data_IF_111991541541
#
_entry.id   IF_111991541541
#
_cell.length_a   1.000
_cell.length_b   1.000
_cell.length_c   1.000
_cell.angle_alpha   90.00
_cell.angle_beta   90.00
_cell.angle_gamma   90.00
#
_symmetry.space_group_name_H-M   'P 1'
#
loop_
_entity.id
_entity.type
_entity.pdbx_description
1 polymer ?
#
# COMPACT_ATOMS: atom_id res chain seq x y z
N UNK A 1 13.09 7.27 25.95
CA UNK A 1 11.79 6.93 25.24
C UNK A 1 11.39 5.22 25.28
N UNK A 2 10.67 4.98 26.16
CA UNK A 2 10.25 3.70 26.14
C UNK A 2 9.64 3.03 24.49
N UNK A 3 10.52 1.89 24.07
CA UNK A 3 9.55 1.61 22.90
C UNK A 3 8.59 0.69 23.18
N UNK A 4 7.73 0.54 22.12
CA UNK A 4 6.66 0.00 22.21
C UNK A 4 7.09 -1.59 22.29
N UNK A 5 7.82 -1.95 22.54
CA UNK A 5 8.09 -3.52 22.42
C UNK A 5 9.12 -3.30 24.16
N UNK A 6 9.77 -2.11 24.52
CA UNK A 6 9.87 -2.34 26.00
C UNK A 6 8.77 -2.00 27.01
N UNK A 7 7.56 -1.05 26.32
CA UNK A 7 6.03 -2.04 26.59
C UNK A 7 5.50 -2.82 27.17
N UNK A 8 5.54 -3.82 26.10
CA UNK A 8 5.12 -5.15 25.98
C UNK A 8 6.18 -5.76 26.91
N UNK A 9 7.30 -5.51 26.83
CA UNK A 9 8.00 -6.37 27.96
C UNK A 9 8.13 -5.99 29.38
N UNK A 10 7.61 -4.59 29.66
CA UNK A 10 7.48 -4.04 30.97
C UNK A 10 5.66 -4.57 31.21
N UNK A 11 4.70 -4.72 30.66
CA UNK A 11 3.42 -5.19 30.72
C UNK A 11 3.10 -6.86 31.14
N UNK A 12 4.40 -7.83 30.39
CA UNK A 12 4.67 -8.81 30.85
C UNK A 12 4.83 -9.57 32.20
N UNK A 13 4.95 -7.88 33.13
CA UNK A 13 5.10 -8.62 34.49
C UNK A 13 3.58 -8.30 35.42
N UNK A 14 2.72 -8.22 33.85
CA UNK A 14 1.22 -8.20 34.79
C UNK A 14 0.56 -9.45 33.91
N UNK A 15 -0.42 -10.47 34.73
CA UNK A 15 -0.95 -11.44 34.79
C UNK A 15 -1.70 -11.73 33.79
N UNK A 16 -2.01 -10.50 32.69
CA UNK A 16 -2.78 -10.23 31.82
C UNK A 16 -2.12 -10.37 30.51
N UNK A 17 -0.83 -10.26 30.38
CA UNK A 17 -0.43 -9.70 28.83
C UNK A 17 0.57 -11.01 28.72
N UNK A 18 0.77 -12.04 29.03
CA UNK A 18 0.79 -13.66 29.02
C UNK A 18 0.01 -14.00 27.98
N UNK A 19 -1.31 -13.62 28.97
CA UNK A 19 -2.29 -14.48 27.82
C UNK A 19 -2.46 -14.06 26.37
N UNK A 20 -2.42 -12.75 26.00
CA UNK A 20 -2.57 -12.23 24.73
C UNK A 20 -1.43 -12.36 23.57
N UNK A 21 -0.17 -12.90 24.29
CA UNK A 21 1.36 -12.98 23.66
C UNK A 21 0.64 -14.45 23.32
N UNK A 22 0.00 -15.34 23.81
CA UNK A 22 -0.09 -17.01 23.69
C UNK A 22 -1.37 -16.83 22.42
N UNK A 23 -1.91 -16.03 22.30
CA UNK A 23 -2.74 -15.52 20.89
C UNK A 23 -2.13 -15.33 19.74
N UNK A 24 -1.14 -14.80 19.77
CA UNK A 24 -1.04 -14.81 18.56
C UNK A 24 0.37 -16.22 18.08
N UNK A 25 -0.36 -15.69 16.20
CA UNK A 25 0.25 -16.99 15.72
C UNK A 25 1.74 -17.01 15.98
N UNK A 26 2.31 -18.71 15.76
CA UNK A 26 3.74 -18.69 16.18
C UNK A 26 4.48 -18.00 15.55
N UNK A 27 4.55 -17.93 14.35
CA UNK A 27 5.60 -17.27 13.09
C UNK A 27 5.39 -15.74 14.25
N UNK A 28 5.02 -15.24 14.14
CA UNK A 28 4.71 -13.75 15.29
C UNK A 28 5.22 -13.74 16.27
N UNK A 29 5.09 -14.80 16.92
CA UNK A 29 5.61 -15.44 18.85
C UNK A 29 7.42 -15.24 18.59
N UNK A 30 7.59 -15.74 17.15
CA UNK A 30 9.20 -16.36 17.43
C UNK A 30 9.49 -14.99 16.60
N UNK A 31 8.70 -13.88 16.08
CA UNK A 31 9.88 -12.86 15.52
C UNK A 31 9.94 -11.83 16.45
N UNK A 32 8.69 -11.56 17.30
CA UNK A 32 8.91 -11.28 18.51
C UNK A 32 9.76 -11.48 19.89
N UNK A 33 10.36 -12.80 19.67
CA UNK A 33 11.43 -13.14 20.64
C UNK A 33 12.72 -13.11 20.26
N UNK A 34 12.99 -12.64 18.66
CA UNK A 34 14.47 -12.25 18.46
C UNK A 34 14.47 -11.12 18.59
N UNK A 35 16.11 -10.78 19.54
CA UNK A 35 16.76 -9.45 20.35
C UNK A 35 16.69 -8.90 19.14
N UNK A 36 16.44 -7.28 19.34
CA UNK A 36 16.86 -5.93 18.25
C UNK A 36 18.34 -6.23 18.04
N UNK A 37 18.69 -6.16 17.16
CA UNK A 37 20.18 -5.22 16.89
C UNK A 37 20.37 -4.18 17.61
N UNK A 38 21.82 -4.54 18.76
CA UNK A 38 21.62 -2.69 19.11
C UNK A 38 22.78 -2.73 19.84
N UNK A 39 23.68 -2.61 18.90
CA UNK A 39 25.21 -2.32 18.67
C UNK A 39 25.44 -0.58 19.17
N UNK A 40 24.50 0.11 18.34
CA UNK A 40 24.78 1.91 18.20
C UNK A 40 23.47 2.30 19.13
N UNK A 41 22.39 1.69 19.12
CA UNK A 41 21.38 1.83 19.30
C UNK A 41 20.68 3.01 18.21
N UNK A 42 21.19 3.05 16.89
CA UNK A 42 20.75 4.17 15.92
C UNK A 42 19.97 3.26 15.05
N UNK A 43 19.27 3.94 13.37
CA UNK A 43 19.39 3.55 12.25
C UNK A 43 20.60 2.32 11.63
N UNK A 44 21.82 2.80 12.57
CA UNK A 44 22.63 1.74 11.70
C UNK A 44 22.93 0.63 12.16
N UNK A 45 22.31 0.25 13.55
CA UNK A 45 21.78 -1.41 13.73
C UNK A 45 20.55 -2.10 12.59
N UNK A 46 20.32 -1.24 11.75
CA UNK A 46 20.02 -2.28 10.99
C UNK A 46 20.30 -2.20 9.26
N UNK A 47 20.65 -3.76 9.44
CA UNK A 47 21.70 -4.61 8.32
C UNK A 47 20.36 -5.06 6.93
N UNK A 48 19.13 -5.22 7.31
CA UNK A 48 18.11 -5.54 6.30
C UNK A 48 17.39 -4.63 6.04
N UNK A 49 17.10 -4.18 4.92
CA UNK A 49 15.71 -3.47 4.41
C UNK A 49 14.71 -4.73 3.55
N UNK A 50 13.85 -5.05 3.77
CA UNK A 50 12.86 -5.73 3.22
C UNK A 50 11.46 -4.99 2.94
N UNK A 51 11.32 -4.67 1.60
CA UNK A 51 10.11 -3.95 0.89
C UNK A 51 9.06 -5.02 0.70
N UNK A 52 8.04 -5.08 1.33
CA UNK A 52 7.05 -6.42 0.71
C UNK A 52 5.77 -5.77 0.56
N UNK A 53 5.45 -5.16 -0.66
CA UNK A 53 4.77 -4.23 -1.43
C UNK A 53 3.71 -5.30 -1.69
N UNK A 54 2.42 -5.19 -0.99
CA UNK A 54 0.86 -5.73 -1.62
C UNK A 54 0.39 -4.64 -2.05
N UNK A 55 -1.32 -4.87 -2.76
CA UNK A 55 -1.87 -3.96 -3.11
C UNK A 55 -2.78 -5.00 -3.42
N UNK A 56 -4.08 -4.24 -3.44
CA UNK A 56 -4.68 -2.80 -3.78
C UNK A 56 -6.05 -2.92 -2.77
N UNK A 57 -5.70 -3.02 -1.77
CA UNK A 57 -6.91 -2.44 -0.85
C UNK A 57 -6.57 -0.98 -0.01
N UNK A 58 -7.40 -0.41 0.88
CA UNK A 58 -7.28 0.85 1.44
C UNK A 58 -6.86 0.26 2.87
N UNK A 59 -6.84 1.50 3.46
CA UNK A 59 -6.43 1.47 5.26
C UNK A 59 -7.37 0.59 5.95
N UNK A 60 -8.70 1.68 5.73
CA UNK A 60 -9.81 1.16 5.88
C UNK A 60 -11.31 -0.16 5.85
N UNK A 61 -10.30 -0.36 4.66
CA UNK A 61 -11.05 -1.99 4.11
C UNK A 61 -10.14 -2.81 5.25
N UNK A 62 -9.05 -2.70 5.32
CA UNK A 62 -8.21 -3.99 6.30
C UNK A 62 -8.12 -3.60 7.63
N UNK A 63 -7.72 -2.15 8.21
CA UNK A 63 -8.39 -2.01 9.55
C UNK A 63 -8.57 -0.81 9.77
N UNK A 64 -9.94 -0.69 8.87
CA UNK A 64 -10.80 0.51 9.74
C UNK A 64 -11.57 0.56 10.90
N UNK A 65 -11.48 -0.56 11.12
CA UNK A 65 -12.38 -1.42 12.34
C UNK A 65 -11.71 -1.84 13.68
N UNK A 66 -9.91 -1.10 13.23
CA UNK A 66 -9.18 -1.70 14.41
C UNK A 66 -8.81 -0.79 15.31
N UNK A 67 -8.65 -1.32 16.27
CA UNK A 67 -9.17 -0.27 17.69
C UNK A 67 -7.61 0.34 17.77
N UNK A 68 -7.75 1.67 17.71
CA UNK A 68 -6.35 2.97 18.23
C UNK A 68 -5.78 2.96 16.89
N UNK A 69 -6.57 2.99 16.13
CA UNK A 69 -5.80 3.47 14.64
C UNK A 69 -6.88 4.52 14.05
N UNK A 70 -6.25 5.56 13.28
CA UNK A 70 -7.03 6.50 12.73
C UNK A 70 -7.85 5.55 11.50
N UNK A 71 -9.09 5.41 11.77
CA UNK A 71 -10.33 4.58 10.55
C UNK A 71 -11.39 4.87 11.32
N UNK A 72 -12.85 4.17 11.40
CA UNK A 72 -13.89 4.17 11.97
C UNK A 72 -14.30 5.01 12.95
N UNK A 73 -13.12 4.70 13.94
CA UNK A 73 -13.26 5.49 15.09
C UNK A 73 -12.75 7.05 15.55
N UNK A 74 -12.23 7.72 14.32
CA UNK A 74 -11.68 8.84 13.68
C UNK A 74 -12.94 9.61 14.36
N UNK A 75 -12.40 10.83 15.15
CA UNK A 75 -14.05 11.64 16.13
C UNK A 75 -14.00 12.46 14.95
N UNK A 76 -13.16 12.40 14.52
CA UNK A 76 -13.11 13.81 13.00
C UNK A 76 -13.12 14.03 11.51
N UNK A 77 -14.17 12.67 11.34
CA UNK A 77 -14.28 12.84 10.35
C UNK A 77 -14.38 14.00 9.13
N UNK A 78 -13.98 14.23 7.57
CA UNK A 78 -13.92 15.06 6.53
C UNK A 78 -15.47 15.03 6.54
N UNK A 79 -15.71 16.10 6.33
CA UNK A 79 -17.44 16.90 6.29
C UNK A 79 -17.75 17.09 5.02
N UNK A 80 -18.84 16.61 4.26
CA UNK A 80 -18.91 16.54 3.02
C UNK A 80 -20.02 17.23 2.93
N UNK A 81 -19.77 18.55 2.60
CA UNK A 81 -21.21 19.66 3.14
C UNK A 81 -22.17 19.09 1.68
N UNK A 82 -21.95 19.24 0.67
CA UNK A 82 -22.85 19.44 -0.52
C UNK A 82 -23.27 17.89 -0.98
N UNK A 83 -23.58 17.10 0.25
CA UNK A 83 -24.07 15.66 0.14
C UNK A 83 -25.96 15.84 -0.12
N UNK A 84 -26.12 15.77 -0.78
CA UNK A 84 -27.75 15.39 -1.05
C UNK A 84 -28.70 15.01 -0.38
N UNK A 85 -28.48 14.06 0.85
CA UNK A 85 -28.93 13.95 2.65
C UNK A 85 -28.11 14.79 3.53
N UNK A 86 -28.89 15.60 3.43
CA UNK A 86 -28.54 16.38 4.88
C UNK A 86 -28.30 15.80 6.07
N UNK A 87 -29.01 14.45 6.18
CA UNK A 87 -28.09 13.95 7.38
C UNK A 87 -27.13 13.37 7.41
N UNK A 88 -26.37 12.84 6.31
CA UNK A 88 -25.23 12.30 6.00
C UNK A 88 -24.52 13.60 5.30
N UNK A 89 -23.83 13.70 5.99
CA UNK A 89 -22.10 14.89 6.29
C UNK A 89 -20.73 14.52 5.99
N UNK A 90 -20.58 13.22 6.13
CA UNK A 90 -19.44 13.28 6.25
C UNK A 90 -19.17 11.97 5.38
N UNK A 91 -17.39 11.57 5.42
CA UNK A 91 -16.99 10.59 4.35
C UNK A 91 -17.52 9.45 4.65
N UNK A 92 -17.66 8.83 5.90
CA UNK A 92 -18.16 8.06 6.47
C UNK A 92 -19.87 7.78 5.87
N UNK A 93 -20.65 8.60 5.53
CA UNK A 93 -22.16 8.60 4.50
C UNK A 93 -21.96 9.02 3.43
N UNK A 94 -22.16 8.39 2.61
CA UNK A 94 -21.34 8.64 1.11
C UNK A 94 -22.43 8.50 -0.27
N UNK A 95 -23.24 9.51 -1.18
CA UNK A 95 -24.06 9.25 -1.87
C UNK A 95 -23.69 8.66 -3.44
N UNK A 96 -24.25 7.95 -3.50
CA UNK A 96 -23.92 7.32 -5.39
C UNK A 96 -25.25 7.34 -6.09
N UNK A 97 -24.73 8.80 -6.90
CA UNK A 97 -25.81 9.40 -8.05
C UNK A 97 -25.94 8.06 -9.35
N UNK A 98 -24.84 7.34 -9.14
CA UNK A 98 -25.15 6.11 -10.19
C UNK A 98 -24.85 4.76 -9.70
N UNK A 99 -25.86 4.52 -8.82
CA UNK A 99 -25.63 3.23 -8.18
C UNK A 99 -25.98 1.66 -10.01
N UNK A 100 -25.31 0.42 -9.46
CA UNK A 100 -25.72 -0.41 -10.21
C UNK A 100 -27.09 -0.45 -9.80
N UNK A 101 -27.97 -1.28 -10.40
CA UNK A 101 -29.23 -1.51 -10.69
C UNK A 101 -29.92 -1.96 -9.47
N UNK A 102 -30.92 -1.65 -8.54
CA UNK A 102 -30.78 -2.12 -7.01
C UNK A 102 -30.29 -1.40 -6.28
N UNK A 103 -28.66 -1.11 -6.24
CA UNK A 103 -28.00 -1.09 -5.33
C UNK A 103 -28.46 0.33 -4.36
N UNK A 104 -27.90 0.74 -3.12
CA UNK A 104 -28.42 1.78 -2.40
C UNK A 104 -27.53 2.99 -3.07
N UNK A 105 -28.19 3.84 -2.94
CA UNK A 105 -27.82 5.42 -2.99
C UNK A 105 -26.69 6.12 -1.79
N UNK A 106 -27.39 6.07 -0.67
CA UNK A 106 -26.93 5.89 0.18
C UNK A 106 -25.76 4.71 0.91
N UNK A 107 -24.21 5.03 1.07
CA UNK A 107 -23.41 4.05 1.24
C UNK A 107 -23.16 4.40 2.22
N UNK A 108 -23.35 3.74 3.83
CA UNK A 108 -22.35 3.46 4.89
C UNK A 108 -21.26 2.41 5.13
N UNK A 109 -20.35 2.49 5.23
CA UNK A 109 -19.14 1.37 5.73
C UNK A 109 -19.85 -0.08 6.09
N UNK A 110 -19.65 -1.25 5.67
CA UNK A 110 -20.10 -2.07 5.64
C UNK A 110 -19.21 -3.22 5.99
N UNK A 111 -19.76 -4.26 6.84
CA UNK A 111 -18.75 -5.24 6.73
C UNK A 111 -19.13 -6.38 6.01
N UNK A 112 -18.03 -6.98 5.15
CA UNK A 112 -17.92 -8.13 4.65
C UNK A 112 -17.57 -9.23 5.69
N UNK A 113 -18.97 -9.85 6.25
CA UNK A 113 -18.65 -11.01 6.82
C UNK A 113 -17.92 -12.56 5.95
N UNK A 114 -17.09 -12.87 6.13
CA UNK A 114 -16.26 -13.99 5.21
C UNK A 114 -16.77 -15.29 5.94
N UNK A 115 -17.61 -15.38 7.14
CA UNK A 115 -18.12 -16.87 7.78
C UNK A 115 -19.44 -16.63 7.36
N UNK A 116 -19.92 -15.72 7.10
CA UNK A 116 -21.84 -15.65 6.63
C UNK A 116 -21.50 -16.06 4.99
N UNK A 117 -20.98 -15.85 4.40
CA UNK A 117 -20.43 -15.71 2.51
C UNK A 117 -19.17 -15.33 2.08
N UNK A 118 -19.17 -16.61 2.12
CA UNK A 118 -17.69 -16.79 1.96
C UNK A 118 -17.04 -16.33 0.73
N UNK A 119 -17.82 -16.02 -0.26
CA UNK A 119 -17.34 -15.62 -1.35
C UNK A 119 -16.93 -13.91 -1.08
N UNK A 120 -17.13 -13.23 -0.16
CA UNK A 120 -16.99 -12.04 0.42
C UNK A 120 -15.40 -11.72 0.64
N UNK A 121 -14.55 -12.73 1.05
CA UNK A 121 -13.40 -13.26 1.01
C UNK A 121 -12.50 -12.16 -0.70
N UNK A 122 -13.35 -12.83 -1.69
CA UNK A 122 -12.78 -11.93 -2.49
C UNK A 122 -13.76 -10.76 -3.52
N UNK A 123 -13.32 -9.37 -3.22
CA UNK A 123 -14.24 -8.27 -3.58
C UNK A 123 -13.66 -8.12 -4.92
N UNK A 124 -14.48 -7.80 -5.79
CA UNK A 124 -14.20 -7.48 -7.38
C UNK A 124 -13.24 -6.42 -6.95
N UNK A 125 -12.36 -5.73 -7.91
CA UNK A 125 -10.96 -4.35 -7.56
C UNK A 125 -12.15 -3.13 -8.44
N UNK A 126 -11.71 -2.07 -7.52
CA UNK A 126 -12.29 -0.55 -7.95
C UNK A 126 -12.18 -0.40 -9.10
N UNK A 127 -12.24 0.62 -9.90
CA UNK A 127 -11.72 1.61 -10.99
C UNK A 127 -10.52 2.22 -10.22
N UNK A 128 -9.22 1.76 -10.46
CA UNK A 128 -8.09 2.46 -10.16
C UNK A 128 -7.00 3.34 -11.25
N UNK A 129 -7.71 3.82 -12.31
CA UNK A 129 -7.21 4.75 -12.87
C UNK A 129 -7.12 6.14 -12.05
N UNK A 130 -6.29 7.06 -12.90
CA UNK A 130 -6.04 8.56 -12.40
C UNK A 130 -6.82 9.61 -12.54
N UNK A 131 -8.00 9.06 -13.36
CA UNK A 131 -8.98 10.25 -13.59
C UNK A 131 -10.30 9.28 -12.45
N UNK A 132 -10.46 8.72 -12.29
CA UNK A 132 -11.57 7.65 -11.01
C UNK A 132 -10.96 8.21 -10.11
N UNK A 133 -9.74 8.49 -9.79
CA UNK A 133 -9.01 8.67 -8.59
C UNK A 133 -9.44 10.19 -7.98
N UNK A 134 -9.37 10.82 -8.91
CA UNK A 134 -9.33 12.03 -8.75
C UNK A 134 -10.72 12.73 -8.72
N UNK A 135 -11.96 11.54 -9.39
CA UNK A 135 -13.02 11.85 -9.34
C UNK A 135 -13.52 11.77 -8.02
N UNK A 136 -12.96 10.64 -7.36
CA UNK A 136 -13.11 9.90 -6.16
C UNK A 136 -12.75 11.33 -4.62
N UNK A 137 -11.34 11.66 -4.96
CA UNK A 137 -11.00 12.95 -4.20
C UNK A 137 -11.74 13.81 -4.42
N UNK A 138 -12.54 14.13 -4.82
CA UNK A 138 -13.37 15.60 -4.81
C UNK A 138 -12.69 16.77 -4.16
N UNK A 139 -11.50 17.41 -4.77
CA UNK A 139 -10.94 18.44 -4.18
C UNK A 139 -10.27 18.25 -3.04
N UNK A 140 -9.75 17.22 -2.12
CA UNK A 140 -9.87 16.82 -1.04
C UNK A 140 -11.35 16.63 0.29
N UNK A 141 -12.54 16.42 -0.76
CA UNK A 141 -13.64 16.35 0.27
C UNK A 141 -13.59 14.82 0.45
N UNK A 142 -13.14 14.10 -0.33
CA UNK A 142 -13.50 12.51 -0.29
C UNK A 142 -14.67 11.83 0.07
N UNK A 143 -15.54 12.44 -0.75
CA UNK A 143 -16.84 12.26 -0.80
C UNK A 143 -17.57 11.84 -1.99
N UNK A 144 -16.71 11.09 -3.02
CA UNK A 144 -17.29 10.58 -3.77
C UNK A 144 -17.29 9.09 -4.12
N UNK A 145 -16.13 8.49 -3.28
CA UNK A 145 -16.22 7.01 -3.46
C UNK A 145 -17.12 5.98 -4.18
N UNK A 146 -18.06 5.84 -3.52
CA UNK A 146 -19.29 5.03 -4.44
C UNK A 146 -19.64 5.23 -5.75
N UNK A 147 -19.78 6.97 -6.07
CA UNK A 147 -19.78 7.18 -7.15
C UNK A 147 -18.47 6.76 -8.25
N UNK A 148 -17.58 6.97 -8.04
CA UNK A 148 -16.35 6.88 -8.99
C UNK A 148 -15.87 5.60 -8.54
N UNK A 149 -15.60 4.81 -7.27
CA UNK A 149 -15.66 3.55 -7.07
C UNK A 149 -16.15 2.07 -7.28
N UNK A 150 -17.76 2.31 -7.12
CA UNK A 150 -18.34 1.26 -6.69
C UNK A 150 -19.34 1.31 -5.20
N UNK A 151 -19.96 1.08 -5.00
CA UNK A 151 -20.25 0.84 -3.51
C UNK A 151 -19.36 0.14 -2.73
N UNK A 152 -18.78 -0.99 -2.84
CA UNK A 152 -18.10 -1.64 -2.48
C UNK A 152 -16.85 -0.94 -1.76
N UNK A 153 -16.25 0.03 -2.32
CA UNK A 153 -15.24 1.17 -2.29
C UNK A 153 -15.42 1.38 -0.21
N UNK A 154 -16.76 1.14 -0.02
CA UNK A 154 -17.05 1.14 1.83
C UNK A 154 -17.12 0.20 1.72
N UNK A 155 -17.08 -1.64 1.71
CA UNK A 155 -16.53 -2.35 2.41
C UNK A 155 -15.62 -2.74 3.45
N UNK A 156 -15.82 -3.57 4.17
CA UNK A 156 -14.31 -3.34 4.96
C UNK A 156 -14.63 -4.90 5.89
N UNK A 157 -13.30 -5.67 5.91
CA UNK A 157 -12.82 -6.67 7.30
C UNK A 157 -13.04 -5.99 8.37
N UNK A 158 -13.14 -6.94 9.24
CA UNK A 158 -12.35 -7.18 11.10
C UNK A 158 -11.35 -7.88 10.93
N UNK A 159 -10.92 -7.82 11.98
CA UNK A 159 -10.21 -9.21 12.66
C UNK A 159 -11.04 -10.52 13.13
N UNK A 160 -12.06 -10.88 12.64
CA UNK A 160 -12.29 -11.90 12.62
C UNK A 160 -12.37 -12.83 10.92
N UNK A 161 -12.63 -11.62 10.08
CA UNK A 161 -11.92 -12.23 8.65
C UNK A 161 -10.73 -12.20 8.28
N UNK A 162 -9.75 -11.25 9.06
CA UNK A 162 -8.46 -11.26 8.74
C UNK A 162 -7.38 -11.14 9.81
N UNK A 163 -7.35 -12.65 10.48
CA UNK A 163 -6.81 -12.86 11.96
C UNK A 163 -5.46 -12.51 12.50
N UNK A 164 -4.59 -13.25 10.48
CA UNK A 164 -3.36 -12.78 10.94
C UNK A 164 -2.51 -11.70 10.45
N UNK A 165 -3.54 -10.58 9.89
CA UNK A 165 -3.03 -9.42 9.68
C UNK A 165 -3.42 -8.49 10.73
N UNK A 166 -4.77 -8.72 11.53
CA UNK A 166 -4.57 -7.75 13.00
C UNK A 166 -3.89 -8.29 13.76
N UNK A 167 -3.04 -9.59 13.66
CA UNK A 167 -1.79 -10.19 14.80
C UNK A 167 -0.48 -9.39 14.59
N UNK A 168 -0.70 -9.20 13.29
CA UNK A 168 0.49 -8.73 12.72
C UNK A 168 0.32 -6.98 13.46
N UNK A 169 -0.85 -6.45 12.87
CA UNK A 169 -0.82 -4.95 13.55
C UNK A 169 -1.34 -4.76 14.76
N UNK A 170 -1.35 -5.54 15.68
CA UNK A 170 -1.30 -5.78 17.14
C UNK A 170 0.12 -5.65 17.78
N UNK A 171 1.32 -6.63 16.76
CA UNK A 171 2.23 -6.75 17.52
C UNK A 171 3.12 -6.06 16.79
N UNK A 172 2.88 -5.31 15.33
CA UNK A 172 4.25 -4.36 15.06
C UNK A 172 3.55 -3.08 15.32
N UNK A 173 4.46 -2.36 14.61
CA UNK A 173 3.78 -0.84 14.20
C UNK A 173 2.93 -0.49 12.90
N UNK A 174 2.20 0.02 13.19
CA UNK A 174 0.84 0.59 12.29
C UNK A 174 1.00 1.37 11.69
N UNK A 175 1.28 2.12 10.75
CA UNK A 175 1.31 3.57 9.93
C UNK A 175 0.02 3.87 9.41
N UNK A 176 -0.74 4.36 10.38
CA UNK A 176 -2.50 4.96 10.36
C UNK A 176 -2.71 5.97 9.27
N UNK A 177 -1.26 6.90 9.11
CA UNK A 177 -1.16 8.21 8.39
C UNK A 177 -0.29 8.06 7.07
N UNK A 178 -0.11 7.08 6.86
CA UNK A 178 0.57 7.19 5.47
C UNK A 178 -0.02 6.47 4.44
N UNK A 179 -0.08 8.12 3.95
CA UNK A 179 -0.74 7.61 2.52
C UNK A 179 0.00 7.45 1.00
N UNK A 180 -0.67 7.90 0.47
CA UNK A 180 -0.39 7.16 -1.23
C UNK A 180 0.48 8.48 -1.85
N UNK A 181 1.66 8.17 -2.41
CA UNK A 181 2.42 9.49 -2.84
C UNK A 181 1.85 10.04 -4.25
N UNK A 182 0.46 9.47 -4.65
CA UNK A 182 -0.50 10.25 -6.03
C UNK A 182 -1.75 9.48 -6.03
N UNK A 183 -2.50 10.24 -6.30
CA UNK A 183 -3.69 10.07 -6.10
C UNK A 183 -4.33 8.99 -7.73
N UNK A 184 -3.78 7.81 -7.51
CA UNK A 184 -3.97 7.29 -9.23
C UNK A 184 -3.35 5.74 -8.80
N UNK A 185 -3.28 5.12 -10.19
CA UNK A 185 -3.36 3.68 -9.69
C UNK A 185 -1.67 3.24 -9.54
N UNK A 186 -1.55 1.88 -9.85
CA UNK A 186 -0.57 0.47 -9.11
C UNK A 186 1.31 1.41 -9.46
N UNK A 187 1.22 1.81 -11.51
CA UNK A 187 2.45 1.37 -11.47
C UNK A 187 2.92 3.25 -10.65
N UNK A 188 2.08 3.63 -11.01
CA UNK A 188 2.80 5.52 -10.77
C UNK A 188 3.06 5.80 -8.56
N UNK A 189 2.47 4.62 -8.30
CA UNK A 189 2.32 4.83 -6.79
C UNK A 189 4.05 3.86 -6.60
N UNK A 190 4.10 2.79 -6.96
CA UNK A 190 5.33 2.12 -7.01
C UNK A 190 6.21 2.79 -7.97
N UNK A 191 6.59 3.94 -8.81
CA UNK A 191 7.54 4.53 -8.94
C UNK A 191 8.31 5.45 -7.69
N UNK A 192 7.19 6.01 -6.86
CA UNK A 192 7.92 6.89 -5.86
C UNK A 192 8.46 5.61 -4.75
N UNK A 193 8.39 4.26 -4.79
CA UNK A 193 9.07 3.68 -4.01
C UNK A 193 10.55 3.36 -4.48
N UNK A 194 10.52 3.20 -5.54
CA UNK A 194 11.35 2.92 -6.39
C UNK A 194 12.62 4.32 -6.94
N UNK A 195 11.95 5.57 -6.75
CA UNK A 195 12.49 6.34 -6.98
C UNK A 195 12.43 7.83 -6.02
N UNK A 196 11.61 7.50 -5.50
CA UNK A 196 11.23 9.15 -5.15
C UNK A 196 10.39 9.83 -5.41
N UNK A 197 9.97 9.65 -6.81
CA UNK A 197 9.54 11.07 -7.66
C UNK A 197 8.74 10.21 -8.30
N UNK A 198 7.99 11.03 -9.57
CA UNK A 198 7.07 10.34 -10.89
C UNK A 198 7.72 11.51 -11.99
N UNK A 199 8.81 12.02 -11.75
CA UNK A 199 9.12 12.96 -12.66
C UNK A 199 8.13 13.99 -13.15
N UNK A 200 7.95 15.08 -12.15
CA UNK A 200 7.18 16.02 -12.36
C UNK A 200 7.57 17.21 -13.51
N UNK A 201 8.81 17.33 -13.48
CA UNK A 201 9.03 18.09 -14.57
C UNK A 201 9.48 17.68 -16.59
N UNK A 202 9.24 16.55 -16.26
CA UNK A 202 9.50 15.45 -17.69
C UNK A 202 10.60 15.76 -18.29
N UNK A 203 11.50 15.47 -17.46
CA UNK A 203 12.91 15.39 -17.73
C UNK A 203 13.31 14.37 -18.31
N UNK A 204 12.68 12.82 -17.93
CA UNK A 204 13.09 11.93 -17.99
C UNK A 204 12.04 11.39 -18.59
N UNK A 205 11.05 11.67 -19.29
CA UNK A 205 9.99 11.22 -19.88
C UNK A 205 8.72 10.55 -19.10
N UNK A 206 8.76 11.51 -18.01
CA UNK A 206 7.68 11.57 -16.77
C UNK A 206 6.56 12.17 -17.36
N UNK A 207 5.45 12.89 -16.62
CA UNK A 207 5.36 11.84 -15.10
C UNK A 207 4.57 10.54 -15.54
N UNK A 208 4.32 9.46 -15.19
CA UNK A 208 4.08 8.15 -15.47
C UNK A 208 2.41 7.91 -14.70
N UNK A 209 1.72 8.58 -15.42
CA UNK A 209 0.13 8.44 -15.00
C UNK A 209 -1.21 7.04 -15.12
N UNK A 210 -0.46 6.40 -16.02
CA UNK A 210 -0.94 4.82 -15.86
C UNK A 210 0.13 3.75 -16.10
N UNK A 211 -0.62 2.94 -16.33
CA UNK A 211 0.52 1.46 -16.36
C UNK A 211 0.96 1.12 -17.94
N UNK A 212 1.62 2.10 -17.89
CA UNK A 212 3.01 1.96 -19.36
C UNK A 212 4.09 1.40 -18.92
N UNK A 213 5.17 0.92 -19.91
CA UNK A 213 6.14 -0.08 -19.54
C UNK A 213 5.68 -0.99 -18.57
N UNK A 214 5.18 -1.43 -18.21
CA UNK A 214 5.39 -2.71 -17.37
C UNK A 214 5.60 -3.98 -17.92
N UNK A 215 6.24 -3.83 -18.40
CA UNK A 215 7.28 -5.25 -19.20
C UNK A 215 8.71 -4.58 -19.73
N UNK A 216 9.70 -5.59 -19.69
CA UNK A 216 10.74 -5.19 -20.60
C UNK A 216 11.06 -4.87 -21.83
N UNK A 217 10.23 -6.17 -22.41
CA UNK A 217 10.13 -5.80 -23.83
C UNK A 217 9.11 -5.07 -24.00
N UNK A 218 8.89 -4.61 -25.66
CA UNK A 218 7.90 -4.03 -26.28
C UNK A 218 7.90 -2.48 -25.52
N UNK A 219 6.72 -1.81 -25.99
CA UNK A 219 6.94 -0.29 -26.54
C UNK A 219 7.95 0.55 -27.01
N UNK A 220 7.88 1.91 -27.20
CA UNK A 220 8.81 2.68 -27.89
C UNK A 220 10.22 2.53 -26.84
N UNK A 221 11.39 2.02 -27.02
CA UNK A 221 12.65 2.56 -25.91
C UNK A 221 12.66 3.82 -26.12
N UNK A 222 12.56 4.96 -27.08
CA UNK A 222 12.85 6.53 -26.65
C UNK A 222 12.16 7.11 -25.72
N UNK A 223 10.69 6.22 -25.46
CA UNK A 223 9.93 6.75 -23.82
C UNK A 223 10.34 6.09 -22.74
N UNK A 224 11.18 5.22 -23.05
CA UNK A 224 11.71 4.74 -21.83
C UNK A 224 12.01 5.22 -20.62
N UNK A 225 11.67 5.53 -18.97
CA UNK A 225 12.10 6.32 -18.37
C UNK A 225 13.39 6.78 -18.08
N UNK A 226 14.16 7.59 -17.77
CA UNK A 226 15.45 7.82 -17.49
C UNK A 226 15.85 8.49 -15.85
N UNK A 227 15.13 8.96 -15.55
CA UNK A 227 15.69 9.39 -14.03
C UNK A 227 16.12 8.61 -13.26
N UNK A 228 16.81 8.84 -12.61
CA UNK A 228 17.43 7.94 -11.37
C UNK A 228 16.83 6.78 -10.94
N UNK A 229 16.79 5.66 -9.95
CA UNK A 229 16.04 4.85 -9.41
C UNK A 229 16.90 4.75 -8.08
N UNK A 230 16.22 4.24 -6.83
CA UNK A 230 16.49 4.14 -5.84
C UNK A 230 17.74 2.97 -5.85
N UNK A 231 17.55 1.76 -6.64
CA UNK A 231 18.50 0.33 -6.67
C UNK A 231 19.68 1.14 -6.94
N UNK A 232 19.50 2.13 -8.31
CA UNK A 232 20.78 2.52 -9.13
C UNK A 232 21.44 3.16 -7.83
N UNK A 233 21.47 4.06 -7.19
CA UNK A 233 21.36 4.87 -5.99
C UNK A 233 22.48 3.93 -5.15
N UNK A 234 21.94 2.92 -4.61
CA UNK A 234 22.24 2.16 -3.69
C UNK A 234 23.38 1.24 -4.46
N UNK A 235 23.50 0.66 -5.88
CA UNK A 235 24.75 0.06 -6.41
C UNK A 235 26.06 1.37 -6.58
N UNK A 236 25.84 2.33 -6.38
CA UNK A 236 26.41 3.79 -6.74
C UNK A 236 27.32 4.00 -5.39
N UNK A 237 26.32 3.37 -4.27
CA UNK A 237 27.03 3.49 -2.64
C UNK A 237 27.74 1.92 -2.67
N UNK A 238 27.63 0.90 -3.04
CA UNK A 238 28.10 -0.35 -2.83
C UNK A 238 27.40 -1.12 -1.94
N UNK A 239 26.11 -1.17 -1.67
CA UNK A 239 25.00 -1.48 -1.00
C UNK A 239 24.36 -2.37 -1.40
N UNK A 240 24.28 -3.49 -1.18
CA UNK A 240 24.02 -5.17 -2.11
C UNK A 240 22.37 -4.62 -2.09
N UNK A 241 21.68 -4.97 -2.66
CA UNK A 241 20.07 -5.00 -3.07
C UNK A 241 19.63 -6.20 -4.23
N UNK A 242 18.44 -6.32 -4.13
CA UNK A 242 17.68 -7.46 -4.65
C UNK A 242 16.03 -7.62 -5.00
N UNK A 243 15.76 -7.97 -6.01
CA UNK A 243 14.52 -7.88 -6.30
C UNK A 243 13.69 -8.91 -6.81
N UNK A 244 13.09 -9.66 -5.79
CA UNK A 244 12.51 -10.64 -6.11
C UNK A 244 11.22 -10.36 -6.86
N UNK A 245 10.27 -11.41 -7.46
CA UNK A 245 9.32 -10.78 -8.51
C UNK A 245 9.45 -12.11 -9.33
N UNK A 246 8.05 -12.90 -10.02
CA UNK A 246 7.18 -13.55 -10.62
C UNK A 246 7.88 -12.91 -12.64
N UNK A 247 8.69 -13.94 -12.63
CA UNK A 247 9.26 -13.61 -14.21
C UNK A 247 8.66 -13.86 -14.85
N UNK A 248 7.33 -14.49 -14.55
CA UNK A 248 6.23 -14.78 -15.71
C UNK A 248 5.32 -13.82 -16.08
N UNK A 249 5.10 -12.90 -14.71
CA UNK A 249 3.95 -11.72 -15.03
C UNK A 249 4.41 -10.96 -14.16
N UNK A 250 5.06 -9.94 -14.92
CA UNK A 250 5.16 -8.38 -14.01
C UNK A 250 4.29 -7.45 -13.95
N UNK A 251 3.40 -7.27 -14.53
CA UNK A 251 1.86 -6.39 -14.82
C UNK A 251 2.26 -5.23 -13.66
N UNK A 252 2.97 -4.25 -13.95
CA UNK A 252 3.44 -2.99 -12.89
C UNK A 252 4.12 -3.12 -11.67
N UNK A 253 3.93 -4.14 -11.35
CA UNK A 253 4.44 -5.00 -10.18
C UNK A 253 5.95 -4.48 -9.87
N UNK A 254 6.69 -4.70 -11.24
CA UNK A 254 8.37 -3.86 -10.90
C UNK A 254 8.60 -2.74 -12.06
N UNK A 255 8.01 -2.05 -11.48
CA UNK A 255 7.96 -0.58 -12.27
C UNK A 255 9.48 -0.02 -13.16
N UNK A 256 10.42 -0.81 -12.42
CA UNK A 256 11.80 -0.89 -13.08
C UNK A 256 12.17 -0.87 -14.79
N UNK A 257 11.06 -2.18 -14.88
CA UNK A 257 11.52 -2.73 -16.54
C UNK A 257 10.67 -1.31 -17.53
N UNK A 258 10.21 -0.02 -16.77
CA UNK A 258 9.63 0.97 -17.33
C UNK A 258 11.32 1.53 -17.89
N UNK A 259 12.55 1.75 -17.15
CA UNK A 259 13.54 2.29 -16.84
C UNK A 259 15.03 1.74 -18.12
N UNK A 260 14.87 2.66 -18.68
CA UNK A 260 16.25 2.45 -19.87
C UNK A 260 17.39 1.76 -19.65
N UNK A 261 17.84 2.11 -18.04
CA UNK A 261 18.72 1.19 -17.28
C UNK A 261 18.47 0.03 -17.08
N UNK A 262 17.64 -0.50 -16.98
CA UNK A 262 17.05 -2.23 -16.74
C UNK A 262 16.64 -2.31 -18.25
N UNK A 263 16.27 -1.33 -18.87
CA UNK A 263 15.87 -2.37 -20.40
C UNK A 263 17.13 -2.53 -21.27
N UNK A 264 18.12 -1.62 -21.06
CA UNK A 264 19.01 -1.64 -21.64
C UNK A 264 20.03 -3.42 -21.37
N UNK A 265 20.60 -3.46 -19.79
CA UNK A 265 20.85 -4.78 -18.89
C UNK A 265 19.91 -5.60 -19.27
N UNK A 266 19.00 -5.88 -19.36
CA UNK A 266 18.36 -6.83 -19.94
C UNK A 266 18.62 -7.46 -21.18
N UNK A 267 18.47 -6.66 -22.25
CA UNK A 267 18.58 -6.50 -23.72
C UNK A 267 20.38 -6.44 -23.80
N UNK A 268 21.11 -6.85 -23.04
CA UNK A 268 22.55 -7.15 -22.88
C UNK A 268 23.13 -5.61 -23.99
N UNK A 269 22.49 -4.67 -23.92
CA UNK A 269 23.00 -3.05 -23.98
C UNK A 269 24.70 -2.87 -23.47
N UNK A 270 25.66 -2.96 -24.73
CA UNK A 270 27.48 -2.67 -23.69
C UNK A 270 27.37 -1.42 -23.00
N UNK A 271 28.25 -1.36 -22.53
CA UNK A 271 28.17 -0.69 -21.04
C UNK A 271 26.93 -0.29 -20.10
N UNK A 272 25.96 -1.09 -20.12
CA UNK A 272 24.45 -1.27 -19.18
C UNK A 272 25.36 -1.49 -18.12
N UNK A 273 24.35 -1.20 -16.97
CA UNK A 273 24.63 -1.68 -15.85
C UNK A 273 24.69 -3.18 -15.25
N UNK A 274 26.07 -3.65 -15.39
CA UNK A 274 26.09 -5.08 -15.33
C UNK A 274 25.25 -5.89 -14.52
N UNK A 275 25.08 -4.96 -12.93
CA UNK A 275 24.82 -5.51 -11.53
C UNK A 275 23.41 -5.90 -11.89
N UNK A 276 22.67 -5.05 -12.72
CA UNK A 276 21.06 -5.21 -12.44
C UNK A 276 20.73 -6.40 -13.24
N UNK A 277 21.49 -7.19 -14.29
CA UNK A 277 21.57 -7.92 -15.02
C UNK A 277 21.51 -9.68 -14.14
N UNK A 278 21.88 -9.62 -13.24
CA UNK A 278 21.52 -10.65 -12.18
C UNK A 278 20.70 -10.50 -10.98
N UNK A 279 20.10 -9.35 -10.71
CA UNK A 279 19.93 -9.00 -9.09
C UNK A 279 18.12 -8.66 -9.84
N UNK A 280 17.74 -7.62 -10.86
CA UNK A 280 16.36 -7.14 -11.31
C UNK A 280 15.75 -7.91 -11.95
N UNK A 281 16.00 -8.84 -12.75
CA UNK A 281 15.26 -9.84 -13.61
C UNK A 281 15.37 -11.12 -13.76
#
# INVERSE_FOLDING_TARGET
>A
MQTRRDFLRSGASLAGAGSALALLPASIRRALAIPAARRTGTIRDVEHIVIFMQENRSFDHYFGALAGVRGFGDRFPIPVPDSPDARHRSVWTQYNDKPDDGAPRTVLPYRLDTREAFETMRVASTPHTWSNAQDAWDAGRMGKWPAAKKNHSMAYYTGEDMPFQYAMARAFTVCDAYHCSFTGGTNTNRLFVWTGTNDGLGRGNGPALGNTYNQLTGGDPARAYTWTTYPERLEQAGVSWRIYQNMADNYSLNPTAGFKAYRDAYHGVPGSLAALKDKAL
#
